data_IF_457703633370
#
_entry.id   IF_457703633370
#
_cell.length_a   1.000
_cell.length_b   1.000
_cell.length_c   1.000
_cell.angle_alpha   90.00
_cell.angle_beta   90.00
_cell.angle_gamma   90.00
#
_symmetry.space_group_name_H-M   'P 1'
#
loop_
_entity.id
_entity.type
_entity.pdbx_description
1 polymer ?
#
# COMPACT_ATOMS: atom_id res chain seq x y z
N UNK A 1 -18.23 6.13 10.53
CA UNK A 1 -17.09 6.08 10.85
C UNK A 1 -16.84 5.13 12.03
N UNK A 2 -15.53 4.53 11.75
CA UNK A 2 -15.22 3.71 12.76
C UNK A 2 -14.88 4.09 13.88
N UNK A 3 -15.07 2.93 14.92
CA UNK A 3 -14.22 3.51 16.14
C UNK A 3 -12.43 2.99 16.34
N UNK A 4 -11.64 3.57 17.39
CA UNK A 4 -10.61 3.65 18.00
C UNK A 4 -10.62 2.09 17.43
N UNK A 5 -11.33 0.99 18.36
CA UNK A 5 -11.41 -0.18 18.92
C UNK A 5 -11.30 -0.77 17.61
N UNK A 6 -12.33 -0.86 16.62
CA UNK A 6 -12.59 -1.65 15.25
C UNK A 6 -11.34 -1.00 14.34
N UNK A 7 -10.79 0.36 14.60
CA UNK A 7 -9.97 0.01 13.58
C UNK A 7 -8.41 -0.29 14.26
N UNK A 8 -8.15 -0.47 15.38
CA UNK A 8 -7.10 -1.61 16.02
C UNK A 8 -7.23 -3.36 15.64
N UNK A 9 -8.55 -3.73 15.70
CA UNK A 9 -8.77 -4.47 15.23
C UNK A 9 -8.35 -5.34 13.82
N UNK A 10 -8.40 -4.33 13.07
CA UNK A 10 -7.80 -4.37 11.72
C UNK A 10 -6.44 -4.49 11.66
N UNK A 11 -5.61 -4.45 12.75
CA UNK A 11 -3.99 -4.78 12.58
C UNK A 11 -4.08 -6.37 13.49
N UNK A 12 -3.07 -7.31 13.14
CA UNK A 12 -2.34 -8.56 13.46
C UNK A 12 -1.75 -8.10 14.62
N UNK A 13 -1.54 -7.22 15.71
CA UNK A 13 -0.58 -6.89 16.59
C UNK A 13 -0.77 -7.63 17.77
N UNK A 14 0.15 -8.59 18.41
CA UNK A 14 -0.06 -9.25 19.51
C UNK A 14 -0.52 -8.47 20.64
N UNK A 15 -1.26 -9.11 21.62
CA UNK A 15 -2.76 -7.92 22.72
C UNK A 15 -1.89 -7.78 23.43
N UNK A 16 -0.69 -8.10 23.89
CA UNK A 16 0.33 -7.65 25.26
C UNK A 16 1.65 -7.10 24.91
N UNK A 17 1.53 -6.48 23.20
CA UNK A 17 2.76 -5.54 23.08
C UNK A 17 1.74 -4.26 23.02
N UNK A 18 2.49 -3.47 23.49
CA UNK A 18 2.55 -1.96 22.70
C UNK A 18 3.52 -1.53 21.38
N UNK A 19 3.35 -1.24 20.48
CA UNK A 19 3.95 -0.79 19.16
C UNK A 19 4.17 0.60 19.11
N UNK A 20 5.56 0.80 19.38
CA UNK A 20 6.45 2.45 19.45
C UNK A 20 7.25 2.22 17.86
N UNK A 21 7.08 0.77 17.25
CA UNK A 21 8.25 0.84 15.87
C UNK A 21 7.47 0.97 14.97
N UNK A 22 6.72 1.79 14.51
CA UNK A 22 6.20 2.33 13.55
C UNK A 22 6.81 3.14 12.43
N UNK A 23 7.95 3.99 12.61
CA UNK A 23 8.41 4.60 12.44
C UNK A 23 9.36 3.65 11.40
N UNK A 24 9.73 2.36 11.79
CA UNK A 24 11.04 1.46 11.55
C UNK A 24 10.22 0.76 10.47
N UNK A 25 9.15 -0.54 10.98
CA UNK A 25 8.48 -0.87 10.69
C UNK A 25 7.12 -0.80 10.61
N UNK A 26 6.06 -0.88 9.97
CA UNK A 26 5.06 -0.97 10.25
C UNK A 26 4.32 -2.06 9.91
N UNK A 27 3.20 -2.41 10.91
CA UNK A 27 2.00 -3.47 10.53
C UNK A 27 1.06 -3.06 9.61
N UNK A 28 1.00 -3.70 8.77
CA UNK A 28 -0.23 -3.48 8.08
C UNK A 28 -1.72 -3.79 8.55
N UNK A 29 -2.71 -2.82 7.95
CA UNK A 29 -4.27 -3.00 8.32
C UNK A 29 -4.40 -4.30 7.39
N UNK A 30 -5.66 -5.14 8.13
CA UNK A 30 -6.41 -6.71 7.55
C UNK A 30 -6.83 -5.99 5.82
N UNK A 31 -6.94 -5.04 5.32
CA UNK A 31 -7.23 -4.92 3.41
C UNK A 31 -6.28 -5.04 3.13
N UNK A 32 -4.91 -4.05 3.33
CA UNK A 32 -3.89 -3.96 2.98
C UNK A 32 -3.40 -5.68 3.04
N UNK A 33 -3.10 -6.37 3.98
CA UNK A 33 -2.39 -7.52 3.91
C UNK A 33 -3.07 -8.43 3.59
N UNK A 34 -4.75 -8.37 3.14
CA UNK A 34 -5.31 -9.46 2.02
C UNK A 34 -4.88 -8.95 0.64
N UNK A 35 -4.85 -8.04 0.46
CA UNK A 35 -4.58 -7.75 -0.88
C UNK A 35 -2.54 -7.98 -1.06
N UNK A 36 -1.98 -8.07 -0.62
CA UNK A 36 -0.92 -8.05 -0.76
C UNK A 36 -0.64 -9.78 -0.89
N UNK A 37 -0.99 -10.56 -0.04
CA UNK A 37 -1.51 -11.92 0.26
C UNK A 37 -2.18 -12.45 -1.32
N UNK A 38 -3.40 -11.64 -1.98
CA UNK A 38 -3.56 -11.90 -3.42
C UNK A 38 -2.64 -11.78 -4.54
N UNK A 39 -1.55 -10.67 -4.98
CA UNK A 39 -1.47 -10.57 -5.58
C UNK A 39 0.09 -11.39 -5.48
N UNK A 40 0.63 -11.46 -4.17
CA UNK A 40 1.87 -12.56 -4.46
C UNK A 40 1.21 -13.91 -4.62
N UNK A 41 0.17 -14.40 -4.17
CA UNK A 41 -0.31 -15.85 -4.85
C UNK A 41 -0.44 -15.59 -6.46
N UNK A 42 -0.94 -14.27 -6.77
CA UNK A 42 -1.02 -14.65 -8.64
C UNK A 42 0.67 -14.18 -8.92
N UNK A 43 1.10 -13.76 -8.71
CA UNK A 43 2.54 -14.01 -8.46
C UNK A 43 3.41 -15.40 -8.68
N UNK A 44 2.98 -16.27 -7.81
CA UNK A 44 3.46 -17.47 -7.01
C UNK A 44 3.07 -18.78 -7.99
N UNK A 45 2.18 -17.83 -8.71
CA UNK A 45 1.55 -19.12 -9.70
C UNK A 45 1.93 -19.17 -11.22
N UNK A 46 2.05 -18.06 -11.81
CA UNK A 46 2.41 -17.21 -12.56
C UNK A 46 2.80 -15.79 -12.97
N UNK A 47 3.79 -15.61 -12.59
CA UNK A 47 5.00 -14.59 -12.61
C UNK A 47 4.64 -13.42 -13.81
N UNK A 48 4.71 -13.78 -14.82
CA UNK A 48 5.18 -13.65 -16.28
C UNK A 48 3.87 -12.92 -16.52
N UNK A 49 2.86 -13.04 -16.81
CA UNK A 49 1.34 -13.33 -17.05
C UNK A 49 0.38 -12.48 -16.26
N UNK A 50 1.16 -12.93 -14.79
CA UNK A 50 0.53 -11.71 -14.16
C UNK A 50 1.57 -10.30 -14.07
N UNK A 51 1.97 -10.01 -14.01
CA UNK A 51 2.68 -8.74 -13.85
C UNK A 51 2.41 -7.93 -15.69
N UNK A 52 2.23 -9.10 -16.86
CA UNK A 52 2.20 -8.36 -17.84
C UNK A 52 0.68 -7.85 -17.62
N UNK A 53 0.07 -8.77 -17.35
CA UNK A 53 -1.75 -7.98 -17.50
C UNK A 53 -2.37 -6.78 -16.27
N UNK A 54 -1.72 -6.84 -14.93
CA UNK A 54 -1.60 -6.27 -13.67
C UNK A 54 -1.03 -5.10 -13.62
N UNK A 55 -0.09 -5.05 -13.83
CA UNK A 55 1.28 -4.08 -13.83
C UNK A 55 0.09 -2.55 -13.81
N UNK A 56 -0.16 -2.48 -15.35
CA UNK A 56 -0.19 -1.36 -15.86
C UNK A 56 -2.01 -0.76 -15.40
N UNK A 57 -2.77 -1.84 -15.22
CA UNK A 57 -4.06 -1.78 -14.24
C UNK A 57 -4.11 -0.91 -13.07
N UNK A 58 -3.25 -1.69 -12.36
CA UNK A 58 -2.67 -1.32 -11.16
C UNK A 58 -2.16 -0.16 -10.51
N UNK A 59 -1.08 0.12 -11.47
CA UNK A 59 -0.61 1.35 -11.46
C UNK A 59 -1.60 2.62 -11.69
N UNK A 60 -2.50 2.13 -12.79
CA UNK A 60 -3.39 3.26 -13.11
C UNK A 60 -4.45 3.29 -12.15
N UNK A 61 -4.74 2.62 -11.25
CA UNK A 61 -5.72 2.37 -9.94
C UNK A 61 -5.23 3.27 -8.89
N UNK A 62 -4.19 2.94 -8.60
CA UNK A 62 -3.00 3.00 -7.24
C UNK A 62 -3.23 4.75 -7.48
N UNK A 63 -2.46 4.98 -8.94
CA UNK A 63 -2.58 6.75 -9.43
C UNK A 63 -3.72 7.76 -9.32
N UNK A 64 -4.87 7.10 -9.94
CA UNK A 64 -5.90 7.85 -9.80
C UNK A 64 -6.58 7.89 -8.33
N UNK A 65 -6.43 6.80 -7.35
CA UNK A 65 -6.65 6.63 -5.52
C UNK A 65 -6.03 8.12 -5.11
N UNK A 66 -4.78 8.16 -5.38
CA UNK A 66 -3.66 9.09 -4.82
C UNK A 66 -4.19 10.45 -5.34
N UNK A 67 -4.54 10.83 -6.43
CA UNK A 67 -5.24 12.08 -6.94
C UNK A 67 -6.34 12.75 -6.55
N UNK A 68 -6.89 11.46 -6.75
CA UNK A 68 -8.10 12.08 -5.79
C UNK A 68 -8.19 12.30 -4.12
N UNK A 69 -7.55 11.34 -3.05
CA UNK A 69 -7.07 11.86 -2.09
C UNK A 69 -6.14 13.18 -1.84
N UNK A 70 -5.45 13.40 -2.66
CA UNK A 70 -4.62 14.94 -3.16
C UNK A 70 -5.39 15.44 -3.09
N UNK A 71 -6.28 15.58 -4.09
CA UNK A 71 -6.78 16.71 -4.68
C UNK A 71 -5.85 17.42 -6.19
N UNK A 72 -5.22 16.58 -6.72
CA UNK A 72 -4.70 16.56 -7.96
C UNK A 72 -4.77 15.97 -9.11
N UNK A 73 -4.85 16.31 -10.16
CA UNK A 73 -4.41 15.55 -11.34
C UNK A 73 -3.03 14.59 -11.17
N UNK A 74 -3.67 13.42 -12.08
CA UNK A 74 -2.68 12.46 -11.99
C UNK A 74 -1.74 11.99 -12.31
N UNK A 75 -1.94 13.37 -14.01
CA UNK A 75 -0.08 13.74 -14.09
C UNK A 75 0.47 14.47 -13.81
N UNK A 76 -0.03 14.63 -12.67
CA UNK A 76 0.65 15.97 -11.61
C UNK A 76 1.62 14.85 -10.57
N UNK A 77 1.35 14.02 -10.42
CA UNK A 77 1.93 12.58 -9.39
C UNK A 77 3.25 12.51 -9.94
N UNK A 78 3.78 11.73 -9.15
CA UNK A 78 5.43 11.10 -9.55
C UNK A 78 5.74 10.10 -8.30
N UNK A 79 5.89 8.73 -8.12
CA UNK A 79 5.54 7.95 -7.52
C UNK A 79 7.36 7.67 -7.36
N UNK A 80 7.81 7.72 -5.91
CA UNK A 80 9.06 7.53 -5.81
C UNK A 80 9.40 6.20 -4.78
N UNK A 81 10.57 5.34 -4.74
CA UNK A 81 10.77 4.09 -3.92
C UNK A 81 10.84 4.50 -2.52
N UNK A 82 11.75 6.10 -2.28
CA UNK A 82 12.03 6.81 -1.14
C UNK A 82 12.13 8.27 -0.56
N UNK A 83 11.80 8.57 0.19
CA UNK A 83 11.85 9.98 0.60
C UNK A 83 13.08 10.72 -0.33
N UNK A 84 13.75 10.40 0.58
CA UNK A 84 15.69 9.99 -0.20
C UNK A 84 15.84 10.32 -1.89
N UNK A 85 14.73 9.36 -2.22
CA UNK A 85 15.08 9.37 -4.10
C UNK A 85 14.44 10.68 -4.81
N UNK A 86 12.92 10.71 -3.76
CA UNK A 86 12.06 11.84 -4.07
C UNK A 86 12.69 13.32 -3.63
N UNK A 87 13.31 13.54 -2.67
CA UNK A 87 14.49 14.86 -2.53
C UNK A 87 15.20 15.08 -3.40
N UNK A 88 16.12 14.09 -3.78
CA UNK A 88 17.42 13.88 -4.53
C UNK A 88 16.56 14.25 -5.98
N UNK A 89 15.37 14.04 -6.31
CA UNK A 89 15.06 14.30 -7.74
C UNK A 89 14.31 16.13 -8.24
N UNK A 90 14.37 16.39 -6.76
CA UNK A 90 13.75 17.77 -6.41
C UNK A 90 14.80 18.98 -7.07
#
# INVERSE_FOLDING_TARGET
>A
TSSWAEIKQQFDIAPNLVQMSGFYLASHPKPVRDAIELHRRGLDRDSHSYIEQNVGPLERAVRAQASAYLGVDADELAFTDSTTMGLGLV
#
